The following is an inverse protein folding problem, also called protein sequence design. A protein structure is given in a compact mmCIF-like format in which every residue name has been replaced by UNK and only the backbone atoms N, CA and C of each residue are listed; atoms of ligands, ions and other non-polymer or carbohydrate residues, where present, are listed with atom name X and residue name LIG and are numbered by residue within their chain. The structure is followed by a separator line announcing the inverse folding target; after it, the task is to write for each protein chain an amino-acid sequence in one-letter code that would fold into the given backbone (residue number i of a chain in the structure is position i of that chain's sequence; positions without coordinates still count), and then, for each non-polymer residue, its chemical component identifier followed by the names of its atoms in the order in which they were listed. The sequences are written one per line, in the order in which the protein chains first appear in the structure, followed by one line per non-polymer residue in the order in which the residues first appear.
data_IF_792086370167
#
_entry.id   IF_792086370167
#
_cell.length_a   1.000
_cell.length_b   1.000
_cell.length_c   1.000
_cell.angle_alpha   90.00
_cell.angle_beta   90.00
_cell.angle_gamma   90.00
#
_symmetry.space_group_name_H-M   'P 1'
#
loop_
_entity.id
_entity.type
_entity.pdbx_description
1 polymer ?
#
# COMPACT_ATOMS: atom_id res chain seq x y z
N UNK A 1 22.06 12.34 7.12
CA UNK A 1 21.79 11.98 6.62
C UNK A 1 21.23 11.01 6.72
N UNK A 2 21.98 10.10 7.10
CA UNK A 2 21.00 8.66 7.59
C UNK A 2 20.08 8.84 8.41
N UNK A 3 19.80 10.05 9.37
CA UNK A 3 18.92 9.68 10.22
C UNK A 3 17.56 9.65 9.66
N UNK A 4 17.07 10.39 8.56
CA UNK A 4 15.92 10.61 7.37
C UNK A 4 15.65 9.31 6.99
N UNK A 5 16.69 8.22 6.67
CA UNK A 5 16.94 7.34 6.25
C UNK A 5 16.13 6.51 7.03
N UNK A 6 16.68 6.44 8.51
CA UNK A 6 16.44 5.75 9.83
C UNK A 6 14.84 5.58 9.84
N UNK A 7 14.08 6.72 9.41
CA UNK A 7 12.82 7.28 9.62
C UNK A 7 12.02 6.14 8.71
N UNK A 8 12.21 5.49 7.59
CA UNK A 8 11.63 4.88 6.59
C UNK A 8 11.38 3.77 7.15
N UNK A 9 9.86 3.39 6.85
CA UNK A 9 9.90 1.94 7.03
C UNK A 9 9.62 1.19 5.92
N UNK A 10 10.63 -0.26 6.15
CA UNK A 10 10.25 -1.13 5.20
C UNK A 10 9.58 -1.85 5.81
N UNK A 11 8.90 -2.32 4.60
CA UNK A 11 7.92 -3.86 4.94
C UNK A 11 8.00 -4.91 3.65
N UNK A 12 8.71 -5.93 4.15
CA UNK A 12 8.31 -7.30 3.63
C UNK A 12 7.62 -8.19 3.37
N UNK A 13 6.51 -8.35 1.98
CA UNK A 13 5.58 -9.19 2.48
C UNK A 13 5.81 -10.66 1.48
N UNK A 14 4.89 -11.84 1.98
CA UNK A 14 5.06 -12.88 1.14
C UNK A 14 4.23 -12.80 0.47
N UNK A 15 4.43 -13.71 -0.56
CA UNK A 15 3.65 -13.70 -1.51
C UNK A 15 2.04 -14.60 -1.10
N UNK A 16 0.81 -13.70 -1.94
CA UNK A 16 -0.39 -14.05 -1.32
C UNK A 16 -0.80 -13.47 -0.27
N UNK A 17 0.15 -12.57 0.42
CA UNK A 17 -0.57 -11.33 1.68
C UNK A 17 -1.33 -10.45 0.66
N UNK A 18 -2.61 -10.91 1.68
CA UNK A 18 -3.07 -9.21 1.53
C UNK A 18 -2.76 -7.99 1.85
N UNK A 19 -2.27 -7.06 1.48
CA UNK A 19 -1.42 -5.86 2.15
C UNK A 19 -3.26 -5.13 2.95
N UNK A 20 -3.92 -4.18 2.16
CA UNK A 20 -5.26 -4.17 2.76
C UNK A 20 -6.84 -4.87 1.82
N UNK A 21 -7.77 -4.43 2.50
CA UNK A 21 -8.90 -5.12 1.65
C UNK A 21 -10.29 -3.79 1.80
N UNK A 22 -10.94 -4.09 1.18
CA UNK A 22 -11.90 -3.15 0.61
C UNK A 22 -12.96 -3.13 2.25
N UNK A 23 -12.59 -1.86 2.68
CA UNK A 23 -13.43 -1.66 3.77
C UNK A 23 -12.41 -1.07 4.88
N UNK A 24 -11.71 -1.32 4.78
CA UNK A 24 -10.20 -1.55 6.05
C UNK A 24 -10.04 0.02 6.13
N UNK A 25 -9.79 0.87 7.16
CA UNK A 25 -9.64 1.80 7.63
C UNK A 25 -7.88 2.15 7.17
N UNK A 26 -7.92 3.57 6.17
CA UNK A 26 -6.89 3.63 5.58
C UNK A 26 -5.94 4.62 6.43
N UNK A 27 -4.87 3.79 7.03
CA UNK A 27 -3.62 4.01 8.06
C UNK A 27 -2.20 4.31 7.18
N UNK A 28 -2.01 3.93 6.03
CA UNK A 28 -1.12 3.97 5.49
C UNK A 28 -0.92 4.00 4.08
N UNK A 29 0.39 4.77 3.37
CA UNK A 29 0.48 4.87 2.00
C UNK A 29 1.73 4.38 1.46
N UNK A 30 1.54 3.33 0.68
CA UNK A 30 3.09 2.75 0.18
C UNK A 30 3.73 3.05 -1.00
N UNK A 31 4.60 3.02 -1.12
CA UNK A 31 5.49 3.27 -2.14
C UNK A 31 6.26 1.28 -2.44
N UNK A 32 5.78 1.02 -3.78
CA UNK A 32 6.31 -0.08 -4.03
C UNK A 32 7.76 -0.01 -4.59
N UNK A 33 8.48 -0.65 -3.69
CA UNK A 33 9.92 -0.58 -3.94
C UNK A 33 10.62 -1.59 -4.81
N UNK A 34 10.03 -3.27 -4.92
CA UNK A 34 9.89 -4.18 -5.60
C UNK A 34 8.74 -5.35 -6.08
N UNK A 35 8.85 -5.57 -7.04
CA UNK A 35 7.88 -6.58 -7.88
C UNK A 35 6.51 -6.13 -7.86
N UNK A 36 5.72 -6.49 -7.96
CA UNK A 36 4.30 -5.96 -8.58
C UNK A 36 3.30 -6.58 -7.13
N UNK A 37 1.93 -5.93 -7.40
CA UNK A 37 0.90 -6.06 -6.30
C UNK A 37 -0.05 -6.44 -7.06
N UNK A 38 -1.45 -6.94 -6.96
CA UNK A 38 -2.46 -6.95 -8.01
C UNK A 38 -3.56 -6.21 -7.27
N UNK A 39 -4.36 -5.01 -8.08
CA UNK A 39 -5.48 -4.63 -7.64
C UNK A 39 -6.40 -5.58 -8.04
N UNK A 40 -7.24 -5.37 -6.96
CA UNK A 40 -8.71 -6.19 -6.57
C UNK A 40 -10.15 -5.87 -6.41
N UNK A 41 -11.20 -5.79 -7.50
CA UNK A 41 -12.41 -4.98 -6.96
C UNK A 41 -13.03 -5.91 -5.89
N UNK A 42 -14.38 -5.50 -5.66
CA UNK A 42 -14.93 -6.48 -4.59
C UNK A 42 -15.09 -7.78 -5.81
N UNK A 43 -15.74 -8.97 -4.82
CA UNK A 43 -15.50 -10.07 -5.77
C UNK A 43 -14.52 -10.43 -6.16
N UNK A 44 -12.95 -10.13 -5.52
CA UNK A 44 -11.95 -10.40 -6.19
C UNK A 44 -11.67 -10.48 -7.46
N UNK A 45 -12.25 -9.58 -7.85
CA UNK A 45 -11.84 -9.86 -9.54
C UNK A 45 -10.42 -8.51 -10.01
N UNK A 46 -9.67 -9.01 -10.05
CA UNK A 46 -8.21 -8.56 -10.86
C UNK A 46 -8.66 -7.49 -11.87
N UNK A 47 -8.73 -6.21 -11.31
CA UNK A 47 -8.82 -4.92 -12.10
C UNK A 47 -7.67 -4.50 -12.51
N UNK A 48 -6.11 -4.62 -12.23
CA UNK A 48 -5.14 -4.28 -12.45
C UNK A 48 -4.07 -4.59 -11.54
N UNK A 49 -2.96 -3.90 -11.34
CA UNK A 49 -1.26 -4.31 -11.43
C UNK A 49 -0.76 -2.94 -10.37
N UNK A 50 0.13 -2.79 -9.94
CA UNK A 50 0.98 -1.40 -8.93
C UNK A 50 2.16 -2.38 -9.76
N UNK A 51 3.12 -1.26 -9.85
CA UNK A 51 4.57 -1.48 -10.10
C UNK A 51 5.19 -1.19 -9.17
N UNK A 52 6.83 -1.54 -9.16
CA UNK A 52 8.19 -1.14 -8.65
C UNK A 52 7.55 0.95 -9.11
N UNK A 53 8.01 1.28 -7.59
CA UNK A 53 8.36 2.61 -7.59
C UNK A 53 7.35 3.48 -8.13
N UNK A 54 5.68 3.05 -7.59
CA UNK A 54 4.62 3.42 -7.80
C UNK A 54 4.32 3.48 -6.57
N UNK A 55 3.33 4.73 -5.97
CA UNK A 55 2.63 4.92 -4.81
C UNK A 55 1.49 4.30 -4.43
N UNK A 56 0.63 3.70 -3.64
CA UNK A 56 -0.67 3.58 -3.31
C UNK A 56 -1.11 3.21 -2.16
N UNK A 57 -2.35 3.88 -1.87
CA UNK A 57 -3.20 3.31 -0.04
C UNK A 57 -3.47 5.08 -0.38
N UNK A 58 -2.65 6.07 -1.09
CA UNK A 58 -2.73 7.41 -0.82
C UNK A 58 -4.04 8.20 -0.77
N UNK A 59 -4.64 7.73 -1.52
CA UNK A 59 -6.51 8.10 -2.14
C UNK A 59 -6.92 7.97 -0.81
N UNK A 60 -7.27 7.20 -0.19
CA UNK A 60 -7.90 6.52 0.88
C UNK A 60 -7.66 7.58 1.96
N UNK A 61 -6.48 8.05 1.92
CA UNK A 61 -5.99 8.63 3.53
C UNK A 61 -6.26 10.09 3.09
N UNK A 62 -6.19 10.37 1.85
CA UNK A 62 -6.10 11.84 1.59
C UNK A 62 -8.00 12.51 1.54
N UNK A 63 -9.12 11.66 1.12
CA UNK A 63 -9.82 11.70 1.26
C UNK A 63 -10.53 11.17 2.34
N UNK A 64 -10.21 10.88 3.08
CA UNK A 64 -10.08 10.29 4.60
C UNK A 64 -11.84 9.48 4.40
N UNK A 65 -11.70 8.30 4.11
CA UNK A 65 -12.76 7.51 3.41
C UNK A 65 -11.68 6.04 3.61
N UNK A 66 -12.62 4.74 3.13
CA UNK A 66 -12.16 4.03 3.54
C UNK A 66 -11.24 3.03 2.65
N UNK A 67 -10.99 1.77 2.55
CA UNK A 67 -10.41 1.45 1.34
C UNK A 67 -11.25 0.79 0.53
N UNK A 68 -11.42 0.93 -1.13
CA UNK A 68 -11.93 0.94 -2.12
C UNK A 68 -11.60 -0.42 -3.25
N UNK A 69 -10.37 -0.59 -2.74
CA UNK A 69 -9.88 -1.62 -3.45
C UNK A 69 -9.10 -3.07 -2.21
N UNK A 70 -8.80 -4.11 -2.89
CA UNK A 70 -8.27 -4.84 -2.11
C UNK A 70 -7.31 -5.31 -3.01
N UNK A 71 -5.53 -5.08 -1.79
CA UNK A 71 -4.70 -5.09 -2.55
C UNK A 71 -3.88 -6.31 -2.49
N UNK A 72 -2.93 -7.36 -3.17
CA UNK A 72 -2.85 -8.76 -2.45
C UNK A 72 -1.36 -8.41 -3.43
N UNK A 73 -0.10 -9.24 -2.94
CA UNK A 73 0.89 -9.51 -3.62
C UNK A 73 0.64 -10.86 -4.32
N UNK A 74 1.94 -10.81 -5.09
CA UNK A 74 1.64 -11.77 -6.22
C UNK A 74 3.22 -12.50 -6.12
N UNK A 75 3.90 -11.78 -5.16
CA UNK A 75 5.07 -12.38 -5.36
C UNK A 75 6.03 -11.55 -4.42
N UNK A 76 6.87 -12.03 -3.84
CA UNK A 76 7.15 -12.13 -2.43
C UNK A 76 7.78 -10.01 -2.60
N UNK A 77 7.21 -9.22 -2.28
CA UNK A 77 7.00 -8.00 -2.24
C UNK A 77 7.82 -6.98 -1.09
N UNK A 78 8.59 -5.88 -1.46
CA UNK A 78 8.66 -5.09 -0.57
C UNK A 78 8.66 -3.39 -0.96
N UNK A 79 7.92 -2.95 0.21
CA UNK A 79 7.55 -1.58 0.03
C UNK A 79 8.01 -0.66 1.10
N UNK A 80 7.41 0.87 1.00
CA UNK A 80 7.94 1.42 1.91
C UNK A 80 6.58 2.17 2.49
N UNK A 81 6.09 2.17 4.07
CA UNK A 81 5.60 2.06 4.55
C UNK A 81 5.20 3.82 4.82
N UNK A 82 4.08 4.59 4.72
CA UNK A 82 4.32 5.70 5.29
C UNK A 82 3.21 6.26 5.72
N UNK A 83 2.57 6.62 6.67
CA UNK A 83 1.44 7.18 8.07
C UNK A 83 1.27 8.21 7.26
N UNK A 84 0.43 8.63 6.28
CA UNK A 84 0.38 9.95 6.27
C UNK A 84 -1.26 10.76 6.86
N UNK A 85 -1.27 10.03 7.77
CA UNK A 85 -2.66 10.69 7.97
C UNK A 85 -2.67 12.11 8.41
N UNK A 86 -3.03 12.43 8.94
CA UNK A 86 -2.80 13.88 9.68
C UNK A 86 -1.94 14.45 9.72
N UNK A 87 -1.98 15.08 9.82
CA UNK A 87 -1.56 15.41 9.91
C UNK A 87 -1.72 16.97 9.84
N UNK A 88 -2.35 17.41 9.98
CA UNK A 88 -2.60 18.00 10.61
C UNK A 88 -2.25 19.10 10.63
N UNK A 89 -1.79 19.86 10.44
CA UNK A 89 -2.05 20.54 10.37
C UNK A 89 -2.54 21.57 10.31
#
# INVERSE_FOLDING_TARGET
MSDILKNINSVNWKSGTTIYKIGDEADFAYLLEKEEVEVLSKNSVRVGFINEKEVFGEQSILLNTKRTVTIKTTKDSVAIKNSQKKQSL
#
